data_IF_041862144289
#
_entry.id   IF_041862144289
#
_cell.length_a   1.000
_cell.length_b   1.000
_cell.length_c   1.000
_cell.angle_alpha   90.00
_cell.angle_beta   90.00
_cell.angle_gamma   90.00
#
_symmetry.space_group_name_H-M   'P 1'
#
loop_
_entity.id
_entity.type
_entity.pdbx_description
1 polymer ?
#
# COMPACT_ATOMS: atom_id res chain seq x y z
N UNK A 1 58.29 16.75 -0.13
CA UNK A 1 57.10 17.48 -0.96
C UNK A 1 56.52 16.76 -2.29
N UNK A 2 55.29 16.33 -2.16
CA UNK A 2 54.85 15.76 -3.38
C UNK A 2 53.45 17.24 -3.25
N UNK A 3 52.66 17.42 -4.36
CA UNK A 3 52.12 18.12 -4.91
C UNK A 3 50.43 17.26 -5.11
N UNK A 4 49.05 18.03 -4.61
CA UNK A 4 48.19 17.44 -4.74
C UNK A 4 47.62 17.51 -6.06
N UNK A 5 47.00 16.45 -6.67
CA UNK A 5 46.28 16.15 -7.75
C UNK A 5 44.75 16.43 -7.52
N UNK A 6 44.79 17.67 -8.26
CA UNK A 6 43.13 18.49 -8.47
C UNK A 6 42.50 17.64 -9.88
N UNK A 7 41.25 16.84 -9.63
CA UNK A 7 40.66 16.83 -10.98
C UNK A 7 39.20 16.52 -10.18
N UNK A 8 38.54 17.83 -10.51
CA UNK A 8 37.00 17.80 -10.18
C UNK A 8 36.77 17.67 -11.36
N UNK A 9 36.03 17.09 -11.91
CA UNK A 9 34.97 17.16 -13.13
C UNK A 9 33.72 17.36 -12.70
N UNK A 10 33.28 18.41 -13.27
CA UNK A 10 32.28 18.66 -12.50
C UNK A 10 31.17 17.71 -13.76
N UNK A 11 30.13 17.41 -13.07
CA UNK A 11 29.14 16.67 -13.60
C UNK A 11 27.73 17.50 -14.30
N UNK A 12 27.67 17.64 -15.41
CA UNK A 12 26.54 17.92 -16.15
C UNK A 12 25.76 17.47 -15.71
N UNK A 13 23.95 18.62 -15.29
CA UNK A 13 23.02 18.16 -14.86
C UNK A 13 21.99 17.62 -16.51
N UNK A 14 22.01 16.00 -16.74
CA UNK A 14 21.13 15.97 -17.47
C UNK A 14 19.81 16.10 -17.74
N UNK A 15 19.54 16.80 -18.90
CA UNK A 15 18.31 17.38 -19.55
C UNK A 15 17.16 16.72 -19.43
N UNK A 16 16.02 16.94 -18.21
CA UNK A 16 15.21 16.32 -18.31
C UNK A 16 13.88 17.80 -18.94
N UNK A 17 13.91 17.17 -20.07
CA UNK A 17 12.77 17.39 -20.56
C UNK A 17 11.88 15.95 -21.21
N UNK A 18 11.49 14.97 -19.96
CA UNK A 18 10.72 14.07 -20.02
C UNK A 18 8.92 14.93 -20.33
N UNK A 19 8.21 15.36 -21.23
CA UNK A 19 7.07 15.29 -21.47
C UNK A 19 6.39 14.71 -20.59
N UNK A 20 5.49 15.34 -19.49
CA UNK A 20 4.66 14.51 -18.49
C UNK A 20 3.78 14.13 -19.26
N UNK A 21 3.44 13.24 -19.68
CA UNK A 21 1.93 12.52 -20.16
C UNK A 21 1.15 12.80 -18.89
N UNK A 22 0.03 13.85 -19.39
CA UNK A 22 -0.98 14.04 -18.19
C UNK A 22 -1.48 12.48 -17.63
N UNK A 23 -1.25 11.96 -16.64
CA UNK A 23 -1.77 11.23 -15.98
C UNK A 23 -3.57 11.13 -15.59
N UNK A 24 -4.01 10.14 -15.64
CA UNK A 24 -5.38 10.30 -15.55
C UNK A 24 -5.46 10.33 -14.61
N UNK A 25 -6.23 11.01 -13.15
CA UNK A 25 -6.45 11.37 -11.88
C UNK A 25 -7.42 9.71 -11.56
N UNK A 26 -6.81 9.15 -10.62
CA UNK A 26 -7.38 7.90 -9.74
C UNK A 26 -8.98 7.70 -9.50
N UNK A 27 -9.14 6.62 -9.47
CA UNK A 27 -10.60 6.31 -8.97
C UNK A 27 -10.04 4.99 -7.91
N UNK A 28 -10.53 5.98 -6.63
CA UNK A 28 -10.44 5.20 -5.54
C UNK A 28 -11.49 4.98 -4.59
N UNK A 29 -11.52 3.61 -4.71
CA UNK A 29 -12.63 2.71 -3.65
C UNK A 29 -12.46 3.39 -2.33
N UNK A 30 -13.42 4.01 -1.39
CA UNK A 30 -14.03 4.11 0.28
C UNK A 30 -15.18 3.76 0.42
N UNK A 31 -14.89 3.00 1.45
CA UNK A 31 -16.29 2.31 2.13
C UNK A 31 -17.63 2.38 1.46
N UNK A 32 -17.38 1.43 0.57
CA UNK A 32 -18.83 1.66 -0.56
C UNK A 32 -18.89 2.42 -1.78
N UNK A 33 -17.86 3.47 -2.42
CA UNK A 33 -17.93 4.59 -2.93
C UNK A 33 -16.66 5.23 -4.01
N UNK A 34 -16.67 5.12 -5.06
CA UNK A 34 -16.00 5.41 -5.92
C UNK A 34 -15.28 6.63 -5.87
N UNK A 35 -14.41 7.53 -5.53
CA UNK A 35 -14.34 8.71 -5.56
C UNK A 35 -13.00 9.03 -6.31
N UNK A 36 -12.83 10.24 -6.67
CA UNK A 36 -11.83 11.14 -7.81
C UNK A 36 -10.39 11.05 -6.68
N UNK A 37 -9.62 10.82 -6.89
CA UNK A 37 -8.09 11.06 -6.21
C UNK A 37 -8.37 12.19 -5.30
N UNK A 38 -8.13 13.30 -5.59
CA UNK A 38 -8.57 14.79 -4.93
C UNK A 38 -9.93 14.82 -3.73
N UNK A 39 -10.85 13.68 -4.01
CA UNK A 39 -12.03 13.57 -3.12
C UNK A 39 -11.89 12.39 -2.20
N UNK A 40 -10.81 11.80 -2.54
CA UNK A 40 -10.77 10.15 -1.67
C UNK A 40 -9.90 10.48 -0.48
N UNK A 41 -10.44 11.11 0.40
CA UNK A 41 -9.98 11.55 1.93
C UNK A 41 -10.45 10.97 3.52
N UNK A 42 -9.46 10.45 3.87
CA UNK A 42 -10.09 9.81 5.38
C UNK A 42 -9.93 11.33 6.35
N UNK A 43 -10.62 10.71 7.62
CA UNK A 43 -10.36 11.38 9.02
C UNK A 43 -9.14 11.66 9.15
N UNK A 44 -8.47 12.54 10.28
CA UNK A 44 -7.72 12.82 11.10
C UNK A 44 -7.81 11.85 12.24
N UNK A 45 -9.44 11.86 12.65
CA UNK A 45 -9.51 10.62 13.85
C UNK A 45 -9.28 9.12 13.31
N UNK A 46 -9.41 9.22 12.09
CA UNK A 46 -9.27 7.49 12.03
C UNK A 46 -7.90 6.97 12.67
N UNK A 47 -8.68 5.62 13.09
CA UNK A 47 -7.42 5.03 14.29
C UNK A 47 -6.66 4.29 13.68
N UNK A 48 -6.32 3.80 12.08
CA UNK A 48 -5.52 3.26 11.19
C UNK A 48 -4.25 4.76 10.93
N UNK A 49 -5.08 5.79 11.31
CA UNK A 49 -3.78 7.21 10.77
C UNK A 49 -3.35 7.37 12.26
N UNK A 50 -3.80 7.15 13.22
CA UNK A 50 -3.33 7.76 14.75
C UNK A 50 -2.47 6.70 15.25
N UNK A 51 -3.18 5.42 15.54
CA UNK A 51 -2.51 4.70 15.93
C UNK A 51 -2.01 3.14 15.50
N UNK A 52 -1.89 2.97 14.07
CA UNK A 52 -1.72 2.26 13.36
C UNK A 52 -2.54 1.12 13.35
N UNK A 53 -3.98 0.97 14.08
CA UNK A 53 -4.62 -0.11 13.91
C UNK A 53 -5.34 -0.02 12.83
N UNK A 54 -5.22 -0.92 11.89
CA UNK A 54 -5.62 -1.55 11.11
C UNK A 54 -4.53 -2.35 9.98
N UNK A 55 -5.14 -2.92 9.00
CA UNK A 55 -4.15 -4.15 8.35
C UNK A 55 -4.78 -3.91 6.65
N UNK A 56 -3.52 -4.40 6.07
CA UNK A 56 -3.74 -4.19 4.17
C UNK A 56 -2.69 -5.17 3.31
N UNK A 57 -3.15 -5.29 2.73
CA UNK A 57 -2.46 -6.10 1.66
C UNK A 57 -2.08 -4.96 0.36
N UNK A 58 -0.66 -5.97 -0.59
CA UNK A 58 -0.75 -5.68 -1.64
C UNK A 58 -0.56 -6.53 -2.92
N UNK A 59 -1.42 -6.30 -3.79
CA UNK A 59 -1.42 -7.30 -4.42
C UNK A 59 -1.43 -6.92 -6.17
N UNK A 60 -0.57 -8.12 -6.58
CA UNK A 60 -0.19 -7.62 -8.41
C UNK A 60 -1.28 -8.16 -9.09
N UNK A 61 -1.31 -7.46 -10.31
CA UNK A 61 -2.34 -8.05 -11.16
C UNK A 61 -1.44 -7.59 -12.58
N UNK A 62 -1.83 -9.16 -13.75
CA UNK A 62 -1.33 -8.87 -14.85
C UNK A 62 -2.37 -8.80 -15.90
N UNK A 63 -2.44 -8.53 -16.75
CA UNK A 63 -3.13 -8.38 -17.79
C UNK A 63 -4.65 -8.47 -17.51
N UNK A 64 -4.91 -7.81 -16.34
CA UNK A 64 -6.03 -7.48 -15.61
C UNK A 64 -6.83 -8.61 -14.79
N UNK A 65 -5.66 -9.65 -14.76
CA UNK A 65 -5.87 -10.97 -13.52
C UNK A 65 -5.26 -10.83 -12.35
N UNK A 66 -5.96 -10.47 -10.98
CA UNK A 66 -5.34 -10.20 -9.43
C UNK A 66 -4.75 -11.30 -10.09
N UNK A 67 -3.34 -11.28 -9.45
CA UNK A 67 -2.71 -12.67 -8.93
C UNK A 67 -2.74 -13.23 -7.14
N UNK A 68 -3.35 -14.09 -7.12
CA UNK A 68 -3.53 -15.13 -5.74
C UNK A 68 -4.52 -14.31 -5.37
N UNK A 69 -6.07 -13.67 -5.35
CA UNK A 69 -6.18 -12.89 -5.03
C UNK A 69 -7.11 -13.44 -3.74
N UNK A 70 -7.72 -14.85 -4.06
CA UNK A 70 -8.21 -15.90 -2.68
C UNK A 70 -6.96 -15.54 -1.42
N UNK A 71 -5.79 -16.11 -1.92
CA UNK A 71 -5.29 -16.59 -0.64
C UNK A 71 -4.61 -14.95 -0.48
N UNK A 72 -4.74 -13.74 -0.93
CA UNK A 72 -3.99 -12.33 -0.29
C UNK A 72 -5.54 -12.07 0.78
N UNK A 73 -7.01 -12.56 -0.01
CA UNK A 73 -8.08 -11.95 0.88
C UNK A 73 -7.48 -13.01 2.46
N UNK A 74 -7.90 -14.15 2.06
CA UNK A 74 -7.79 -15.28 3.08
C UNK A 74 -6.88 -14.78 4.11
N UNK A 75 -5.32 -14.20 4.15
CA UNK A 75 -4.55 -13.64 4.69
C UNK A 75 -5.08 -12.64 5.59
N UNK A 76 -5.53 -11.34 4.77
CA UNK A 76 -6.01 -10.29 5.08
C UNK A 76 -6.92 -10.34 6.56
N UNK A 77 -8.59 -11.63 6.24
CA UNK A 77 -9.23 -11.48 7.19
C UNK A 77 -8.62 -12.38 8.25
N UNK A 78 -7.44 -13.34 8.26
CA UNK A 78 -6.33 -13.80 9.39
C UNK A 78 -5.24 -12.52 9.79
N UNK A 79 -5.11 -11.56 9.21
CA UNK A 79 -4.69 -10.65 9.54
C UNK A 79 -5.90 -9.83 10.55
N UNK A 80 -6.92 -10.13 10.09
CA UNK A 80 -7.99 -8.83 11.01
C UNK A 80 -8.58 -9.55 12.20
N UNK A 81 -8.66 -11.07 12.21
CA UNK A 81 -8.69 -12.18 13.77
C UNK A 81 -7.69 -11.40 14.68
N UNK A 82 -6.27 -11.72 14.05
CA UNK A 82 -5.21 -11.46 15.03
C UNK A 82 -5.13 -10.03 15.60
N UNK A 83 -6.05 -8.98 14.88
CA UNK A 83 -6.25 -7.55 15.83
C UNK A 83 -7.66 -7.19 16.48
N UNK A 84 -8.62 -8.33 16.29
CA UNK A 84 -9.94 -8.31 16.55
C UNK A 84 -10.68 -7.19 15.52
N UNK A 85 -10.03 -6.89 14.63
CA UNK A 85 -10.85 -6.37 13.57
C UNK A 85 -11.87 -6.65 12.64
N UNK A 86 -13.36 -6.30 12.76
CA UNK A 86 -13.92 -6.58 11.61
C UNK A 86 -14.26 -6.40 10.03
N UNK A 87 -13.76 -7.15 9.30
CA UNK A 87 -14.10 -6.48 8.20
C UNK A 87 -15.35 -6.30 7.75
N UNK A 88 -15.92 -5.27 7.29
CA UNK A 88 -17.28 -4.63 7.11
C UNK A 88 -17.81 -5.25 5.94
N UNK A 89 -17.22 -5.96 4.99
CA UNK A 89 -17.65 -6.92 3.90
C UNK A 89 -17.25 -8.18 4.15
N UNK A 90 -17.63 -9.22 3.01
CA UNK A 90 -17.75 -10.51 2.87
C UNK A 90 -16.66 -10.39 1.62
N UNK A 91 -16.27 -11.49 1.28
CA UNK A 91 -15.02 -11.75 0.35
C UNK A 91 -15.63 -11.51 -1.05
N UNK A 92 -16.73 -12.07 -1.35
CA UNK A 92 -17.15 -11.75 -2.64
C UNK A 92 -17.39 -10.57 -2.73
N UNK A 93 -17.92 -9.28 -1.68
CA UNK A 93 -18.08 -7.82 -1.89
C UNK A 93 -16.88 -7.13 -2.00
N UNK A 94 -16.11 -7.50 -1.28
CA UNK A 94 -14.59 -7.39 -1.62
C UNK A 94 -13.44 -7.74 -2.99
N UNK A 95 -13.75 -9.18 -3.46
CA UNK A 95 -13.63 -9.07 -4.85
C UNK A 95 -13.63 -8.62 -6.12
N UNK A 96 -15.22 -7.76 -5.54
CA UNK A 96 -16.23 -7.09 -7.10
C UNK A 96 -15.55 -5.82 -6.73
N UNK A 97 -15.35 -5.19 -5.68
CA UNK A 97 -14.64 -3.95 -5.42
C UNK A 97 -13.32 -3.70 -5.48
N UNK A 98 -12.93 -4.71 -5.52
CA UNK A 98 -10.90 -4.81 -6.03
C UNK A 98 -10.99 -4.69 -7.59
N UNK A 99 -12.20 -5.65 -8.08
CA UNK A 99 -11.86 -5.64 -9.49
C UNK A 99 -12.63 -4.17 -10.50
N UNK A 100 -13.45 -3.83 -9.84
CA UNK A 100 -14.26 -2.96 -10.23
C UNK A 100 -13.57 -1.62 -10.29
N UNK A 101 -12.26 -1.71 -9.08
CA UNK A 101 -10.99 -0.62 -8.64
C UNK A 101 -10.64 -0.45 -10.37
N UNK A 102 -9.52 -1.64 -10.34
CA UNK A 102 -8.92 -1.99 -11.57
C UNK A 102 -9.90 -1.33 -12.96
N UNK A 103 -11.12 -1.68 -13.32
CA UNK A 103 -11.49 -1.92 -14.09
C UNK A 103 -12.19 -0.10 -14.67
N UNK A 104 -12.22 0.56 -13.72
CA UNK A 104 -12.83 2.34 -13.45
C UNK A 104 -11.36 2.50 -13.39
N UNK A 105 -10.21 2.33 -13.53
CA UNK A 105 -8.92 3.09 -13.84
C UNK A 105 -8.06 2.60 -14.72
N UNK A 106 -9.08 1.43 -15.96
CA UNK A 106 -8.28 1.45 -17.46
C UNK A 106 -6.97 0.46 -17.01
N UNK A 107 -6.92 -0.33 -16.05
CA UNK A 107 -5.44 -0.43 -15.61
C UNK A 107 -5.81 -2.26 -16.21
N UNK A 108 -4.02 -2.62 -17.29
CA UNK A 108 -4.07 -4.17 -17.73
C UNK A 108 -2.79 -4.74 -16.35
N UNK A 109 -1.80 -3.97 -16.08
CA UNK A 109 -0.82 -4.54 -15.29
C UNK A 109 -0.90 -3.28 -14.12
N UNK A 110 -0.63 -4.02 -12.87
CA UNK A 110 -0.35 -2.89 -11.83
C UNK A 110 -0.49 -3.48 -10.09
N UNK A 111 -1.37 -2.37 -9.43
CA UNK A 111 -0.80 -2.94 -7.98
C UNK A 111 -1.55 -2.50 -7.32
N UNK A 112 -2.68 -3.39 -6.39
CA UNK A 112 -3.08 -2.65 -5.49
C UNK A 112 -2.56 -2.57 -4.37
N UNK A 113 -3.06 -1.69 -3.45
CA UNK A 113 -3.29 -1.17 -2.17
C UNK A 113 -4.76 -1.22 -1.81
N UNK A 114 -5.03 -2.55 -0.82
CA UNK A 114 -6.00 -2.93 0.22
C UNK A 114 -5.52 -2.85 1.44
N UNK A 115 -6.60 -1.59 1.73
CA UNK A 115 -6.43 -1.28 3.45
C UNK A 115 -7.71 -1.20 4.28
N UNK A 116 -7.78 -2.10 5.50
CA UNK A 116 -8.76 -1.67 6.43
C UNK A 116 -8.42 -1.30 7.69
N UNK A 117 -8.94 0.08 7.80
CA UNK A 117 -8.70 0.53 9.24
C UNK A 117 -10.00 0.00 9.87
N UNK A 118 -9.86 0.23 11.40
CA UNK A 118 -10.45 0.46 12.62
C UNK A 118 -11.47 1.62 12.50
N UNK A 119 -11.61 2.89 11.50
CA UNK A 119 -12.56 3.49 11.40
C UNK A 119 -12.07 4.72 12.37
N UNK A 120 -13.09 5.51 12.28
CA UNK A 120 -13.36 6.96 13.07
C UNK A 120 -13.57 6.72 14.44
N UNK A 121 -12.70 7.33 15.49
CA UNK A 121 -12.76 7.11 16.50
C UNK A 121 -12.30 8.51 17.42
N UNK A 122 -12.36 7.97 18.65
CA UNK A 122 -11.51 9.52 19.80
C UNK A 122 -9.83 9.37 19.90
N UNK A 123 -9.59 9.96 20.60
CA UNK A 123 -8.33 9.92 20.63
C UNK A 123 -7.83 9.32 21.77
N UNK A 124 -8.88 8.66 22.38
CA UNK A 124 -8.75 7.18 23.60
C UNK A 124 -8.26 6.03 22.58
N UNK A 125 -7.72 5.38 23.08
CA UNK A 125 -7.13 3.86 22.45
C UNK A 125 -7.94 2.75 22.68
N UNK A 126 -9.25 3.05 22.97
CA UNK A 126 -9.92 1.81 23.09
C UNK A 126 -10.61 1.64 21.73
N UNK A 127 -10.71 0.47 20.85
CA UNK A 127 -11.49 0.40 19.71
C UNK A 127 -12.82 0.19 19.50
N UNK A 128 -13.24 0.76 20.80
CA UNK A 128 -15.26 0.30 21.18
C UNK A 128 -15.74 1.67 20.59
N UNK A 129 -14.22 3.18 20.56
CA UNK A 129 -15.02 3.92 20.13
C UNK A 129 -15.13 3.87 18.93
N UNK A 130 -14.72 3.41 17.71
CA UNK A 130 -14.65 3.14 16.33
C UNK A 130 -16.11 2.66 15.98
N UNK A 131 -16.79 3.15 15.27
CA UNK A 131 -18.53 2.92 15.06
C UNK A 131 -18.19 1.23 13.83
N UNK A 132 -17.25 1.65 12.93
CA UNK A 132 -17.30 1.52 11.85
C UNK A 132 -16.13 1.03 11.19
N UNK A 133 -14.86 0.21 11.11
CA UNK A 133 -14.09 -0.21 10.43
C UNK A 133 -14.26 0.58 9.07
N UNK A 134 -12.67 1.26 8.27
CA UNK A 134 -13.13 1.49 7.04
C UNK A 134 -12.26 0.99 6.25
N UNK A 135 -12.54 1.01 4.62
CA UNK A 135 -12.27 0.03 3.62
C UNK A 135 -11.85 1.07 2.38
N UNK A 136 -10.37 0.84 1.91
CA UNK A 136 -10.10 1.85 1.33
C UNK A 136 -9.41 0.95 0.16
N UNK A 137 -9.38 1.28 -0.91
CA UNK A 137 -8.55 0.32 -2.33
C UNK A 137 -8.22 1.32 -3.97
N UNK A 138 -6.89 0.94 -3.48
CA UNK A 138 -6.36 1.58 -4.58
C UNK A 138 -5.53 1.29 -5.90
N UNK A 139 -5.73 1.09 -6.82
CA UNK A 139 -5.36 0.35 -7.93
C UNK A 139 -4.49 1.27 -9.08
N UNK A 140 -3.37 1.14 -9.05
CA UNK A 140 -2.02 2.11 -9.83
C UNK A 140 -1.42 1.19 -10.48
N UNK A 141 -0.57 2.13 -11.61
CA UNK A 141 1.05 1.40 -11.79
C UNK A 141 1.95 1.70 -10.91
N UNK A 142 3.11 0.49 -10.49
CA UNK A 142 3.80 1.01 -9.57
C UNK A 142 4.94 0.12 -10.36
N UNK A 143 6.26 1.02 -10.37
CA UNK A 143 7.59 0.44 -10.25
C UNK A 143 8.42 0.56 -8.98
N UNK A 144 8.36 -0.82 -8.61
CA UNK A 144 9.23 -1.09 -7.47
C UNK A 144 10.94 -0.68 -7.62
N UNK A 145 11.27 -1.04 -8.62
CA UNK A 145 12.43 -1.13 -9.00
C UNK A 145 13.30 -0.64 -10.37
N UNK A 146 14.09 -0.28 -10.82
CA UNK A 146 14.55 -0.05 -11.83
C UNK A 146 14.33 -1.09 -12.93
N UNK A 147 14.47 -0.93 -14.27
CA UNK A 147 14.36 -2.25 -15.15
C UNK A 147 16.04 -2.77 -14.77
N UNK A 148 17.03 -1.98 -14.91
CA UNK A 148 18.17 -2.31 -14.50
C UNK A 148 18.56 -2.94 -13.00
N UNK A 149 17.64 -2.60 -12.11
CA UNK A 149 17.61 -3.48 -10.93
C UNK A 149 17.04 -4.97 -11.21
N UNK A 150 16.61 -4.91 -11.69
CA UNK A 150 15.46 -6.02 -11.85
C UNK A 150 16.33 -7.45 -12.77
N UNK A 151 17.17 -6.58 -14.02
CA UNK A 151 18.37 -7.48 -14.31
C UNK A 151 19.34 -7.55 -14.07
N UNK A 152 20.08 -6.51 -12.97
CA UNK A 152 21.40 -6.95 -12.55
C UNK A 152 21.47 -6.89 -11.10
N UNK A 153 20.19 -7.73 -10.56
CA UNK A 153 19.75 -7.95 -9.18
C UNK A 153 20.20 -6.47 -8.25
N UNK A 154 19.83 -6.61 -6.54
CA UNK A 154 20.29 -5.84 -5.90
C UNK A 154 21.61 -6.26 -4.80
N UNK A 155 22.40 -5.17 -4.62
CA UNK A 155 23.23 -5.04 -3.60
C UNK A 155 22.47 -5.31 -1.96
N UNK A 156 22.52 -6.15 -1.69
CA UNK A 156 22.11 -6.56 -0.02
C UNK A 156 23.31 -6.43 1.49
N UNK A 157 23.06 -5.89 1.85
CA UNK A 157 23.64 -6.15 3.66
C UNK A 157 23.14 -6.60 4.38
N UNK A 158 23.97 -7.79 5.49
CA UNK A 158 23.02 -8.14 7.02
C UNK A 158 23.75 -7.03 7.63
N UNK A 159 22.36 -6.80 8.54
CA UNK A 159 22.57 -5.85 9.40
C UNK A 159 22.42 -6.42 10.94
N UNK A 160 22.86 -6.01 11.78
CA UNK A 160 22.46 -6.61 13.50
C UNK A 160 20.94 -6.35 13.88
N UNK A 161 20.42 -5.75 13.12
CA UNK A 161 19.12 -4.65 14.02
C UNK A 161 18.20 -6.51 13.56
N UNK A 162 17.52 -6.78 15.43
CA UNK A 162 16.24 -7.83 14.65
C UNK A 162 15.06 -7.34 14.89
N UNK A 163 14.28 -7.80 13.66
CA UNK A 163 13.41 -7.91 13.31
C UNK A 163 12.20 -8.15 14.75
N UNK A 164 10.70 -7.42 14.98
CA UNK A 164 10.09 -8.00 15.73
C UNK A 164 10.34 -9.38 16.25
N UNK A 165 9.98 -9.92 17.61
CA UNK A 165 10.33 -11.40 17.90
C UNK A 165 9.01 -12.04 17.88
N UNK A 166 8.82 -13.04 18.04
CA UNK A 166 7.34 -13.47 18.37
C UNK A 166 6.30 -13.36 19.51
N UNK A 167 7.30 -13.31 20.49
CA UNK A 167 6.39 -12.56 21.80
C UNK A 167 6.30 -11.31 21.31
N UNK A 168 6.05 -10.35 20.62
CA UNK A 168 5.30 -9.18 20.30
C UNK A 168 4.27 -9.70 19.06
N UNK A 169 4.21 -8.33 18.84
CA UNK A 169 3.16 -8.42 17.22
C UNK A 169 3.74 -9.31 16.24
N UNK A 170 2.89 -10.83 16.20
CA UNK A 170 3.61 -11.20 15.01
C UNK A 170 3.85 -11.05 13.54
N UNK A 171 4.99 -10.57 13.08
CA UNK A 171 4.95 -10.20 12.22
C UNK A 171 4.45 -10.87 10.57
N UNK A 172 3.88 -11.78 10.80
CA UNK A 172 2.90 -12.50 9.98
C UNK A 172 1.93 -11.84 9.93
N UNK A 173 1.13 -10.93 10.34
CA UNK A 173 0.03 -10.33 11.11
C UNK A 173 0.46 -9.10 10.52
N UNK A 174 -0.33 -8.67 8.88
CA UNK A 174 0.41 -7.82 7.89
C UNK A 174 -0.77 -6.43 8.52
N UNK A 175 -0.38 -5.77 9.65
CA UNK A 175 -0.82 -4.73 10.13
C UNK A 175 -0.31 -3.21 10.22
N UNK A 176 -0.77 -2.35 10.03
CA UNK A 176 -0.65 -0.87 9.76
C UNK A 176 0.64 -0.20 10.67
N UNK A 177 0.78 -0.89 11.90
CA UNK A 177 1.57 -0.92 12.65
C UNK A 177 3.05 -1.03 12.69
#
# INVERSE_FOLDING_TARGET
>A
MAEPRKTSRAVKPANESATKKAVKPLTIFIDGEFLAEEDAKISVFDHGLLYGDGIFEGIRFYDGRVFRLKEHLDRLWDSARSICLEIPMSHGEMTEALLETIRKNDLRDGYIRLIVTRGVGNLGLNPAHCKRPSVIIIATTIALYSAEMYQNGLTVVTVPTRRTGPGALNPAVKSLN
#
